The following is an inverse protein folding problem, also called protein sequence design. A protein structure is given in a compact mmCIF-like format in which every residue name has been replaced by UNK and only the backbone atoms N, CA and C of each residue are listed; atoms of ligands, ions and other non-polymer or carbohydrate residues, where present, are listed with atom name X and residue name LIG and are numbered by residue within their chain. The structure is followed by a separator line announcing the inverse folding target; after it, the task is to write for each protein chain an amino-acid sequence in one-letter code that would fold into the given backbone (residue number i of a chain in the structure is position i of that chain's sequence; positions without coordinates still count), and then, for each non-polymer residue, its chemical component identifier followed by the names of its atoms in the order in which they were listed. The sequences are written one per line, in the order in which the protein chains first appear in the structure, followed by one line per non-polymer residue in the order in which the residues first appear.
data_IF_491333240402
#
_entry.id   IF_491333240402
#
_cell.length_a   1.000
_cell.length_b   1.000
_cell.length_c   1.000
_cell.angle_alpha   90.00
_cell.angle_beta   90.00
_cell.angle_gamma   90.00
#
_symmetry.space_group_name_H-M   'P 1'
#
loop_
_entity.id
_entity.type
_entity.pdbx_description
1 polymer ?
#
# COMPACT_ATOMS: atom_id res chain seq x y z
N UNK A 1 -14.37 -5.66 -4.83
CA UNK A 1 -13.31 -6.00 -5.62
C UNK A 1 -12.77 -4.56 -6.49
N UNK A 2 -13.60 -3.85 -7.79
CA UNK A 2 -12.65 -2.41 -7.46
C UNK A 2 -12.16 -1.58 -6.83
N UNK A 3 -12.48 -1.32 -5.92
CA UNK A 3 -11.81 -0.64 -4.62
C UNK A 3 -10.21 -1.00 -4.53
N UNK A 4 -10.53 -2.13 -3.77
CA UNK A 4 -9.27 -2.66 -3.47
C UNK A 4 -8.16 -2.69 -4.48
N UNK A 5 -8.38 -2.99 -5.82
CA UNK A 5 -7.39 -3.02 -7.09
C UNK A 5 -6.95 -1.35 -7.03
N UNK A 6 -8.18 -0.31 -7.20
CA UNK A 6 -7.47 1.07 -6.91
C UNK A 6 -6.84 1.89 -6.36
N UNK A 7 -7.24 0.82 -4.70
CA UNK A 7 -6.41 1.05 -3.98
C UNK A 7 -4.63 0.25 -3.98
N UNK A 8 -4.36 -0.48 -4.41
CA UNK A 8 -3.14 -1.35 -5.08
C UNK A 8 -2.54 -0.64 -6.00
N UNK A 9 -3.26 -0.03 -7.13
CA UNK A 9 -2.55 0.77 -8.01
C UNK A 9 -2.25 2.02 -7.87
N UNK A 10 -2.90 2.77 -6.46
CA UNK A 10 -2.46 4.24 -6.12
C UNK A 10 -1.35 3.64 -4.91
N UNK A 11 -1.49 3.25 -4.07
CA UNK A 11 -0.59 2.67 -3.52
C UNK A 11 0.79 2.09 -3.76
N UNK A 12 0.88 1.30 -5.39
CA UNK A 12 2.33 1.13 -6.18
C UNK A 12 2.76 2.10 -6.40
N UNK A 13 2.19 3.11 -6.88
CA UNK A 13 2.78 4.62 -7.59
C UNK A 13 2.89 5.59 -6.55
N UNK A 14 2.39 5.61 -4.95
CA UNK A 14 2.75 6.13 -4.35
C UNK A 14 4.00 5.68 -3.68
N UNK A 15 4.35 4.21 -3.45
CA UNK A 15 5.88 3.67 -3.84
C UNK A 15 6.76 4.12 -3.81
N UNK A 16 6.57 4.54 -5.26
CA UNK A 16 7.89 4.77 -6.01
C UNK A 16 7.93 5.99 -5.83
N UNK A 17 7.29 6.74 -6.04
CA UNK A 17 7.27 8.82 -5.13
C UNK A 17 8.09 8.38 -4.03
N UNK A 18 7.97 7.52 -3.21
CA UNK A 18 8.51 7.36 -1.56
C UNK A 18 9.83 7.23 -1.63
N UNK A 19 9.93 5.60 -3.09
CA UNK A 19 11.08 5.40 -2.67
C UNK A 19 12.23 6.25 -3.72
N UNK A 20 11.90 6.87 -4.41
CA UNK A 20 12.73 7.98 -5.32
C UNK A 20 12.77 9.25 -4.61
N UNK A 21 11.91 9.35 -3.50
CA UNK A 21 12.40 10.25 -2.79
C UNK A 21 13.07 9.62 -1.54
N UNK A 22 13.19 8.68 -1.54
CA UNK A 22 14.55 7.93 0.19
C UNK A 22 15.34 8.03 -0.52
N UNK A 23 15.66 7.43 -1.81
CA UNK A 23 16.75 7.06 -2.70
C UNK A 23 17.71 8.48 -2.88
N UNK A 24 17.14 9.21 -3.11
CA UNK A 24 17.60 10.77 -3.09
C UNK A 24 18.22 11.55 -2.12
N UNK A 25 17.52 10.86 -0.85
CA UNK A 25 17.91 11.44 0.32
C UNK A 25 18.94 10.86 1.26
N UNK A 26 19.26 9.20 0.85
CA UNK A 26 20.26 8.16 1.26
C UNK A 26 21.45 8.06 0.45
N UNK A 27 21.31 8.64 -0.73
CA UNK A 27 22.13 8.43 -1.84
C UNK A 27 21.87 6.69 -2.35
N UNK A 28 21.15 5.92 -1.79
CA UNK A 28 20.62 4.71 -2.72
C UNK A 28 19.96 4.87 -3.82
N UNK A 29 20.18 3.75 -4.51
CA UNK A 29 19.77 3.18 -5.50
C UNK A 29 18.15 2.35 -5.46
N UNK A 30 17.73 3.91 -6.37
CA UNK A 30 16.48 3.69 -6.76
C UNK A 30 16.01 2.24 -7.69
N UNK A 31 14.93 1.84 -7.14
CA UNK A 31 14.34 0.81 -8.23
C UNK A 31 12.53 0.80 -8.15
N UNK A 32 12.18 1.49 -9.26
CA UNK A 32 11.07 1.75 -9.19
C UNK A 32 9.98 0.63 -9.21
N UNK A 33 10.38 -0.55 -9.70
CA UNK A 33 9.93 -1.71 -9.38
C UNK A 33 9.88 -2.17 -8.05
N UNK A 34 10.83 -2.34 -7.70
CA UNK A 34 11.01 -3.11 -6.25
C UNK A 34 10.04 -2.12 -5.03
N UNK A 35 10.55 -0.91 -5.43
CA UNK A 35 10.01 0.57 -4.25
C UNK A 35 8.63 0.20 -4.41
N UNK A 36 7.74 -0.07 -5.74
CA UNK A 36 6.27 0.10 -6.04
C UNK A 36 5.49 -1.24 -5.48
N UNK A 37 6.10 -2.47 -5.69
CA UNK A 37 5.73 -3.93 -5.41
C UNK A 37 5.99 -3.80 -4.22
N UNK A 38 7.07 -3.02 -3.02
CA UNK A 38 7.29 -3.24 -1.57
C UNK A 38 6.11 -2.72 -0.77
N UNK A 39 5.86 -0.79 -1.45
CA UNK A 39 4.69 -0.54 -1.02
C UNK A 39 3.63 -1.24 -0.90
N UNK A 40 3.26 -1.83 -1.92
CA UNK A 40 1.63 -1.73 -2.58
C UNK A 40 1.45 -3.34 -1.93
N UNK A 41 2.92 -4.77 -1.55
CA UNK A 41 2.70 -4.84 -0.51
C UNK A 41 2.21 -4.89 0.75
N UNK A 42 3.06 -4.23 1.68
CA UNK A 42 3.07 -3.53 2.76
C UNK A 42 1.22 -2.81 2.82
N UNK A 43 1.19 -2.34 1.84
CA UNK A 43 -0.41 -1.60 1.77
C UNK A 43 -1.77 -2.69 1.91
N UNK A 44 -1.11 -3.38 1.11
CA UNK A 44 -2.23 -4.92 1.02
C UNK A 44 -2.32 -4.80 2.33
N UNK A 45 -1.31 -5.55 2.86
CA UNK A 45 -1.06 -6.25 4.59
C UNK A 45 -1.64 -5.41 5.60
N UNK A 46 -1.74 -4.02 5.27
CA UNK A 46 -2.23 -3.29 6.41
C UNK A 46 -3.77 -3.03 6.42
N UNK A 47 -4.23 -3.25 4.93
CA UNK A 47 -5.27 -2.60 4.92
C UNK A 47 -6.60 -4.00 5.52
N UNK A 48 -5.77 -5.20 4.71
CA UNK A 48 -6.65 -6.27 5.37
C UNK A 48 -6.27 -6.65 7.00
N UNK A 49 -5.39 -6.58 7.67
CA UNK A 49 -5.31 -6.28 9.33
C UNK A 49 -6.18 -5.02 9.61
N UNK A 50 -6.34 -4.20 9.40
CA UNK A 50 -7.11 -2.68 9.84
C UNK A 50 -8.41 -3.10 9.59
N UNK A 51 -9.04 -3.76 8.35
CA UNK A 51 -10.49 -4.27 8.16
C UNK A 51 -10.42 -5.33 9.35
N UNK A 52 -9.84 -6.42 9.54
CA UNK A 52 -9.71 -7.60 10.88
C UNK A 52 -9.91 -7.14 12.28
N UNK A 53 -9.15 -5.88 12.52
CA UNK A 53 -9.12 -5.00 13.48
C UNK A 53 -10.43 -4.04 13.83
N UNK A 54 -10.87 -3.27 12.63
CA UNK A 54 -11.93 -2.26 12.49
C UNK A 54 -13.20 -3.35 12.37
N UNK A 55 -13.61 -4.11 12.99
CA UNK A 55 -14.91 -4.90 12.81
C UNK A 55 -15.90 -4.05 13.04
N UNK A 56 -16.48 -3.79 11.89
CA UNK A 56 -18.02 -2.92 11.87
C UNK A 56 -18.81 -3.18 12.52
N UNK A 57 -19.56 -2.61 13.70
CA UNK A 57 -20.07 -3.03 14.75
C UNK A 57 -21.49 -3.35 14.00
N UNK A 58 -21.79 -3.06 12.92
CA UNK A 58 -22.87 -3.41 11.89
C UNK A 58 -23.04 -4.09 11.06
N UNK A 59 -21.68 -5.27 10.54
CA UNK A 59 -21.65 -6.41 9.66
C UNK A 59 -22.67 -7.24 10.62
N UNK A 60 -22.83 -7.20 11.45
CA UNK A 60 -23.71 -8.40 11.89
C UNK A 60 -24.94 -8.43 11.54
N UNK A 61 -25.95 -7.80 11.10
CA UNK A 61 -26.97 -7.62 10.16
C UNK A 61 -27.01 -7.95 8.87
N UNK A 62 -27.00 -9.07 8.64
CA UNK A 62 -27.70 -9.65 7.58
C UNK A 62 -27.18 -11.39 7.53
#
# INVERSE_FOLDING_TARGET
MAKQLVTLFWGFIYGEVIGYIGSALTGATFSPLADGLTAMVIGFILVNILNSFIQDPTADKH
#
